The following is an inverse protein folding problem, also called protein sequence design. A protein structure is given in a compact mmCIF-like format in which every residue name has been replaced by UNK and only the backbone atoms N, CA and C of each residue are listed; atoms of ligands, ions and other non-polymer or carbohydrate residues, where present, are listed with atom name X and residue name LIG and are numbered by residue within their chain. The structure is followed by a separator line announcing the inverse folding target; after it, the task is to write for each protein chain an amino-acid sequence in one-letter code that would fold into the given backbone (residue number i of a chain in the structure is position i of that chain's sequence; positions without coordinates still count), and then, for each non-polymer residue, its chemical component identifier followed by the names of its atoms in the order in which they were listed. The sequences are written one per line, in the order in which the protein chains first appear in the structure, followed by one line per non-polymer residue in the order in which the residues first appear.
data_IF_951500633502
#
_entry.id   IF_951500633502
#
_cell.length_a   1.000
_cell.length_b   1.000
_cell.length_c   1.000
_cell.angle_alpha   90.00
_cell.angle_beta   90.00
_cell.angle_gamma   90.00
#
_symmetry.space_group_name_H-M   'P 1'
#
loop_
_entity.id
_entity.type
_entity.pdbx_description
1 polymer ?
#
# COMPACT_ATOMS: atom_id res chain seq x y z
N UNK A 1 10.50 15.71 8.63
CA UNK A 1 10.72 14.37 8.88
C UNK A 1 11.41 13.90 9.55
N UNK A 2 10.57 12.62 10.61
CA UNK A 2 11.33 11.78 11.16
C UNK A 2 11.67 10.44 10.64
N UNK A 3 12.61 9.77 10.73
CA UNK A 3 12.85 8.41 10.46
C UNK A 3 12.90 7.66 11.45
N UNK A 4 12.62 7.89 12.59
CA UNK A 4 13.16 7.05 13.68
C UNK A 4 11.77 6.58 14.50
N UNK A 5 10.46 6.90 13.45
CA UNK A 5 8.67 6.35 14.63
C UNK A 5 8.82 7.42 15.71
N UNK A 6 9.07 8.74 15.34
CA UNK A 6 8.21 9.68 15.87
C UNK A 6 7.39 10.34 15.58
N UNK A 7 6.16 10.35 15.92
CA UNK A 7 5.03 11.21 15.41
C UNK A 7 4.82 12.47 15.45
N UNK A 8 5.00 12.79 14.21
CA UNK A 8 5.41 14.31 14.21
C UNK A 8 4.20 15.07 14.16
N UNK A 9 3.26 14.49 13.45
CA UNK A 9 1.83 15.73 13.34
C UNK A 9 0.19 14.09 13.50
N UNK A 10 -0.79 14.48 13.27
CA UNK A 10 -1.68 13.47 13.36
C UNK A 10 -3.36 14.34 13.12
N UNK A 11 -3.47 13.92 11.57
CA UNK A 11 -4.67 14.78 10.64
C UNK A 11 -5.65 14.12 11.13
N UNK A 12 -7.06 14.67 11.64
CA UNK A 12 -8.37 14.12 12.14
C UNK A 12 -9.56 13.69 10.95
N UNK A 13 -8.64 12.89 9.95
CA UNK A 13 -9.65 11.96 9.39
C UNK A 13 -10.45 11.37 9.95
N UNK A 14 -11.62 10.89 9.87
CA UNK A 14 -12.22 9.77 10.61
C UNK A 14 -12.95 9.04 9.24
N UNK A 15 -11.83 7.84 8.88
CA UNK A 15 -12.60 6.98 8.26
C UNK A 15 -13.54 6.03 8.74
N UNK A 16 -13.92 5.50 7.50
CA UNK A 16 -14.77 3.67 8.24
C UNK A 16 -13.90 2.49 8.73
N UNK A 17 -13.21 2.39 7.54
CA UNK A 17 -11.86 0.91 7.70
C UNK A 17 -11.28 1.36 7.16
N UNK A 18 -9.78 2.25 7.44
CA UNK A 18 -8.77 2.78 7.29
C UNK A 18 -7.49 2.18 7.14
N UNK A 19 -6.85 1.12 6.03
CA UNK A 19 -6.33 0.41 5.58
C UNK A 19 -4.79 0.88 5.37
N UNK A 20 -5.10 2.17 4.23
CA UNK A 20 -4.26 1.91 3.31
C UNK A 20 -3.93 3.46 3.46
N UNK A 21 -2.39 3.89 3.49
CA UNK A 21 -1.79 5.35 2.89
C UNK A 21 -0.89 5.58 2.17
N UNK A 22 -0.71 6.56 0.74
CA UNK A 22 -0.03 6.79 0.51
C UNK A 22 0.41 8.20 -0.29
N UNK A 23 1.85 9.25 0.01
CA UNK A 23 1.61 10.00 -1.02
C UNK A 23 0.71 10.38 -2.34
N UNK A 24 0.45 11.12 -2.58
CA UNK A 24 -0.04 11.55 -3.99
C UNK A 24 0.70 12.68 -4.53
N UNK A 25 -0.16 13.36 -5.01
CA UNK A 25 0.37 14.67 -5.57
C UNK A 25 0.59 15.56 -4.34
N UNK A 26 0.86 17.39 -4.81
CA UNK A 26 1.55 18.28 -3.73
C UNK A 26 0.36 18.28 -3.03
N UNK A 27 0.40 18.19 -1.64
CA UNK A 27 -0.50 18.77 -0.16
C UNK A 27 -1.63 17.27 -0.36
N UNK A 28 -1.43 16.49 -1.03
CA UNK A 28 -2.59 15.37 -0.51
C UNK A 28 -2.01 13.81 -0.39
N UNK A 29 -2.82 13.11 -0.04
CA UNK A 29 -2.60 11.51 0.65
C UNK A 29 -3.65 10.96 -0.28
N UNK A 30 -3.37 9.74 -0.45
CA UNK A 30 -4.55 8.60 -0.82
C UNK A 30 -4.56 7.45 0.28
N UNK A 31 -5.74 7.64 0.40
CA UNK A 31 -6.16 6.46 1.48
C UNK A 31 -6.77 5.74 0.86
N UNK A 32 -6.53 4.09 1.24
CA UNK A 32 -7.71 2.99 1.56
C UNK A 32 -8.85 3.02 2.22
N UNK A 33 -9.67 2.44 1.64
CA UNK A 33 -10.89 2.39 2.61
C UNK A 33 -11.69 0.90 2.45
N UNK A 34 -11.11 -0.03 3.20
CA UNK A 34 -12.11 -1.21 3.32
C UNK A 34 -13.19 -2.07 2.64
N UNK A 35 -14.50 -1.35 3.65
CA UNK A 35 -15.59 -1.91 3.81
C UNK A 35 -16.22 -1.36 2.54
N UNK A 36 -16.47 -0.10 2.37
CA UNK A 36 -16.76 0.82 1.44
C UNK A 36 -15.96 0.54 -0.17
N UNK A 37 -14.98 0.03 0.04
CA UNK A 37 -14.04 -0.22 -1.39
C UNK A 37 -13.48 1.24 -2.13
N UNK A 38 -13.44 2.46 -1.43
CA UNK A 38 -13.01 3.67 -1.84
C UNK A 38 -11.91 3.79 -1.66
N UNK A 39 -11.15 4.70 -2.44
CA UNK A 39 -9.86 5.19 -3.01
C UNK A 39 -10.22 6.51 -2.03
N UNK A 40 -9.37 7.74 -1.30
CA UNK A 40 -9.83 8.93 -0.87
C UNK A 40 -8.84 9.80 -0.92
N UNK A 41 -8.89 10.87 -2.09
CA UNK A 41 -7.59 12.24 -1.46
C UNK A 41 -8.10 12.52 -0.66
N UNK A 42 -7.31 13.12 0.21
CA UNK A 42 -7.23 13.94 1.35
C UNK A 42 -6.23 14.66 0.74
N UNK A 43 -6.43 16.28 1.15
CA UNK A 43 -5.79 17.72 1.05
C UNK A 43 -5.53 17.51 2.59
N UNK A 44 -4.03 17.76 2.75
CA UNK A 44 -3.25 17.71 4.40
C UNK A 44 -3.73 18.89 5.20
N UNK A 45 -3.75 20.33 4.04
CA UNK A 45 -3.57 21.50 4.73
C UNK A 45 -5.15 22.23 4.85
N UNK A 46 -6.46 21.65 4.56
CA UNK A 46 -7.55 21.75 4.69
C UNK A 46 -8.46 20.82 5.35
N UNK A 47 -7.85 19.26 5.21
CA UNK A 47 -8.43 18.53 5.09
C UNK A 47 -9.99 17.80 4.51
N UNK A 48 -9.64 18.44 2.85
CA UNK A 48 -11.03 18.21 2.38
C UNK A 48 -10.98 17.09 1.67
N UNK A 49 -12.06 16.45 1.26
CA UNK A 49 -12.01 15.25 0.40
C UNK A 49 -12.56 14.66 -0.34
N UNK A 50 -11.77 14.39 -1.99
CA UNK A 50 -12.53 13.65 -2.49
C UNK A 50 -12.60 12.13 -2.53
N UNK A 51 -13.55 11.31 -2.81
CA UNK A 51 -13.99 9.83 -2.75
C UNK A 51 -13.96 9.31 -4.14
N UNK A 52 -13.41 8.18 -4.24
CA UNK A 52 -13.65 7.14 -5.66
C UNK A 52 -13.94 6.24 -5.22
N UNK A 53 -14.93 5.83 -5.75
CA UNK A 53 -15.61 4.19 -5.54
C UNK A 53 -14.57 2.98 -6.83
N UNK A 54 -14.50 2.53 -6.21
CA UNK A 54 -13.41 1.53 -7.00
C UNK A 54 -14.32 0.13 -6.91
N UNK A 55 -15.06 -0.22 -8.17
CA UNK A 55 -15.90 -1.55 -8.48
C UNK A 55 -14.96 -2.44 -8.96
N UNK A 56 -14.73 -3.16 -7.82
CA UNK A 56 -14.51 -4.60 -8.09
C UNK A 56 -14.43 -5.89 -7.06
N UNK A 57 -14.25 -6.78 -7.93
CA UNK A 57 -15.45 -8.16 -6.71
C UNK A 57 -14.66 -8.75 -6.25
N UNK A 58 -14.78 -8.34 -4.67
CA UNK A 58 -14.70 -9.58 -3.48
C UNK A 58 -16.27 -9.09 -2.55
N UNK A 59 -16.51 -10.29 -1.72
CA UNK A 59 -17.73 -10.61 -1.36
C UNK A 59 -17.26 -11.13 0.09
N UNK A 60 -15.80 -11.42 0.39
CA UNK A 60 -15.29 -11.83 1.68
C UNK A 60 -15.11 -10.59 2.88
N UNK A 61 -15.62 -10.70 3.57
CA UNK A 61 -15.21 -9.80 4.43
C UNK A 61 -14.00 -9.59 5.02
N UNK A 62 -13.79 -8.62 5.66
CA UNK A 62 -11.84 -8.53 6.33
C UNK A 62 -11.07 -9.30 4.99
N UNK A 63 -11.37 -9.15 4.34
CA UNK A 63 -10.53 -9.56 3.01
C UNK A 63 -9.90 -8.56 1.70
N UNK A 64 -10.45 -7.28 1.95
CA UNK A 64 -10.89 -6.33 1.38
C UNK A 64 -9.47 -5.51 0.54
N UNK A 65 -9.98 -4.37 0.93
CA UNK A 65 -8.57 -3.82 0.01
C UNK A 65 -7.81 -2.73 1.31
N UNK A 66 -6.85 -3.11 1.24
CA UNK A 66 -5.42 -2.67 2.63
C UNK A 66 -4.60 -1.87 2.11
N UNK A 67 -3.95 -2.07 0.95
CA UNK A 67 -2.73 -1.39 0.41
C UNK A 67 -3.19 -0.37 -0.66
N UNK A 68 -2.52 0.79 -0.44
CA UNK A 68 -2.50 1.89 -1.80
C UNK A 68 -1.47 2.34 -2.28
N UNK A 69 -1.22 2.94 -3.34
CA UNK A 69 0.07 3.45 -4.02
C UNK A 69 0.66 3.73 -4.90
N UNK A 70 1.01 5.28 -5.47
CA UNK A 70 0.40 6.33 -6.28
C UNK A 70 1.83 5.78 -7.33
N UNK A 71 2.07 5.71 -8.57
CA UNK A 71 2.88 5.99 -9.37
C UNK A 71 3.52 7.27 -9.74
N UNK A 72 3.70 7.76 -9.82
CA UNK A 72 4.24 9.02 -10.26
C UNK A 72 4.48 9.58 -11.78
N UNK A 73 5.15 8.28 -12.41
CA UNK A 73 5.85 8.32 -13.76
C UNK A 73 4.43 8.13 -14.69
N UNK A 74 3.73 7.39 -14.41
CA UNK A 74 2.72 7.18 -14.88
C UNK A 74 1.25 8.11 -14.85
N UNK A 75 1.33 8.71 -13.57
CA UNK A 75 -0.20 9.15 -13.35
C UNK A 75 -0.84 7.76 -12.81
N UNK A 76 -0.79 6.80 -12.16
CA UNK A 76 -1.71 5.73 -12.32
C UNK A 76 -1.70 5.16 -10.56
N UNK A 77 -2.67 4.57 -9.94
CA UNK A 77 -3.02 4.16 -8.90
C UNK A 77 -2.70 2.46 -8.50
N UNK A 78 -2.31 2.31 -7.87
CA UNK A 78 -2.32 0.61 -7.51
C UNK A 78 -3.17 0.79 -5.87
N UNK A 79 -3.70 -0.56 -6.11
CA UNK A 79 -4.59 -0.89 -4.51
C UNK A 79 -4.04 -2.51 -4.57
N UNK A 80 -4.13 -2.76 -3.38
CA UNK A 80 -4.27 -4.14 -3.08
C UNK A 80 -5.88 -4.94 -2.27
N UNK A 81 -5.81 -6.00 -2.75
CA UNK A 81 -6.62 -6.60 -2.03
C UNK A 81 -6.42 -7.94 -1.66
N UNK A 82 -6.52 -7.51 0.08
CA UNK A 82 -6.04 -8.56 0.53
C UNK A 82 -5.63 -9.96 0.59
N UNK A 83 -6.96 -10.74 0.50
CA UNK A 83 -6.85 -12.31 0.19
C UNK A 83 -8.53 -12.43 -0.53
N UNK A 84 -9.13 -13.96 -0.75
CA UNK A 84 -10.02 -14.46 -1.28
C UNK A 84 -11.06 -13.22 -2.08
N UNK A 85 -10.15 -13.11 -3.17
CA UNK A 85 -9.25 -13.33 -3.71
C UNK A 85 -7.95 -12.47 -3.40
N UNK A 86 -6.84 -12.91 -3.07
CA UNK A 86 -5.47 -11.88 -3.41
C UNK A 86 -5.45 -10.92 -4.57
N UNK A 87 -5.53 -9.32 -4.98
CA UNK A 87 -4.95 -8.81 -6.13
C UNK A 87 -4.54 -7.79 -6.26
N UNK A 88 -3.52 -7.44 -7.27
CA UNK A 88 -3.15 -5.86 -7.30
C UNK A 88 -4.16 -5.69 -8.65
N UNK A 89 -4.81 -4.38 -8.13
CA UNK A 89 -5.84 -3.60 -8.93
C UNK A 89 -4.73 -2.28 -9.67
N UNK A 90 -4.97 -2.00 -10.69
CA UNK A 90 -3.93 -1.01 -11.50
C UNK A 90 -5.11 0.12 -12.11
N UNK A 91 -5.11 1.44 -11.44
CA UNK A 91 -6.15 2.18 -11.58
C UNK A 91 -5.69 3.49 -12.64
N UNK A 92 -6.18 3.92 -13.63
CA UNK A 92 -5.87 4.95 -14.02
C UNK A 92 -5.84 6.67 -13.18
N UNK A 93 -5.52 7.53 -13.96
CA UNK A 93 -5.91 9.04 -13.47
C UNK A 93 -7.07 9.33 -12.62
N UNK A 94 -7.69 8.93 -13.25
CA UNK A 94 -9.20 9.18 -13.53
C UNK A 94 -9.90 7.74 -11.78
N UNK A 95 -8.93 7.17 -11.74
CA UNK A 95 -9.52 5.85 -10.61
C UNK A 95 -10.51 5.41 -11.32
N UNK A 96 -10.64 5.37 -12.19
CA UNK A 96 -11.48 3.60 -13.81
C UNK A 96 -9.91 2.58 -13.17
N UNK A 97 -10.41 1.45 -13.24
CA UNK A 97 -9.65 0.30 -13.39
C UNK A 97 -9.45 -0.36 -14.61
N UNK A 98 -7.54 0.02 -15.07
CA UNK A 98 -7.23 -0.45 -16.42
C UNK A 98 -6.84 -2.14 -16.48
N UNK A 99 -6.54 -2.59 -15.51
CA UNK A 99 -5.80 -3.61 -15.09
C UNK A 99 -6.25 -4.49 -13.77
N UNK A 100 -6.10 -5.76 -13.57
CA UNK A 100 -6.19 -6.57 -12.41
C UNK A 100 -5.46 -7.26 -12.58
N UNK A 101 -4.56 -7.71 -11.46
CA UNK A 101 -3.39 -9.03 -11.79
C UNK A 101 -3.90 -9.96 -10.14
N UNK A 102 -4.19 -11.37 -10.30
CA UNK A 102 -4.31 -12.41 -9.66
C UNK A 102 -2.88 -12.28 -8.67
N UNK A 103 -2.26 -12.39 -7.60
CA UNK A 103 -1.29 -12.47 -7.05
C UNK A 103 -1.78 -13.83 -5.96
N UNK A 104 -0.52 -14.63 -6.45
CA UNK A 104 -0.53 -16.28 -6.04
C UNK A 104 0.70 -16.50 -5.17
N UNK A 105 1.43 -15.51 -4.77
CA UNK A 105 3.02 -15.84 -3.97
C UNK A 105 2.85 -15.41 -2.39
N UNK A 106 1.76 -15.17 -2.17
CA UNK A 106 1.67 -14.88 -0.58
C UNK A 106 0.48 -15.20 -0.35
N UNK A 107 0.34 -15.75 1.47
CA UNK A 107 -1.27 -16.17 1.60
C UNK A 107 -2.27 -14.79 2.03
N UNK A 108 -1.30 -13.43 1.84
CA UNK A 108 -2.48 -12.31 2.24
C UNK A 108 -1.00 -11.22 1.69
N UNK A 109 -1.95 -9.79 1.38
CA UNK A 109 -0.94 -8.69 0.86
C UNK A 109 -1.86 -7.16 1.81
N UNK A 110 -0.62 -7.13 2.35
CA UNK A 110 -0.84 -6.10 3.76
C UNK A 110 -0.75 -5.06 3.54
N UNK A 111 0.41 -4.93 3.01
CA UNK A 111 0.91 -3.11 2.27
C UNK A 111 1.44 -3.09 1.21
N UNK A 112 1.60 -2.24 0.21
CA UNK A 112 2.37 -1.89 -1.05
C UNK A 112 2.52 -0.48 -1.33
N UNK A 113 4.33 -0.23 -1.89
CA UNK A 113 4.76 0.83 -2.17
C UNK A 113 5.53 0.67 -3.63
N UNK A 114 4.98 1.77 -4.41
CA UNK A 114 5.66 1.81 -5.33
C UNK A 114 7.49 2.56 -5.66
N UNK A 115 8.05 2.21 -6.11
CA UNK A 115 9.55 2.63 -5.78
C UNK A 115 10.08 3.13 -7.22
N UNK A 116 9.56 4.21 -7.33
CA UNK A 116 10.05 4.84 -8.74
C UNK A 116 11.63 5.04 -9.48
N UNK A 117 12.68 4.78 -8.29
CA UNK A 117 14.02 4.33 -8.42
C UNK A 117 14.44 3.17 -9.84
N UNK A 118 13.26 2.25 -9.35
CA UNK A 118 13.77 0.88 -10.55
C UNK A 118 12.30 0.74 -11.22
N UNK A 119 11.26 1.35 -10.91
CA UNK A 119 10.40 1.04 -11.63
C UNK A 119 9.54 -0.41 -10.93
N UNK A 120 9.59 -0.72 -9.53
CA UNK A 120 8.91 -1.98 -9.08
C UNK A 120 8.15 -1.63 -8.08
N UNK A 121 7.00 -2.53 -7.39
CA UNK A 121 6.40 -2.59 -6.29
C UNK A 121 7.02 -3.34 -5.36
N UNK A 122 6.49 -2.61 -3.80
CA UNK A 122 7.41 -3.60 -2.99
C UNK A 122 5.96 -3.64 -2.13
N UNK A 123 5.46 -4.93 -1.87
CA UNK A 123 4.61 -5.43 -1.65
C UNK A 123 4.79 -6.29 -0.44
N UNK A 124 4.55 -6.23 1.01
CA UNK A 124 4.41 -6.87 2.26
C UNK A 124 3.14 -8.10 2.32
N UNK A 125 3.40 -9.05 2.92
CA UNK A 125 2.51 -9.99 3.38
C UNK A 125 2.69 -10.42 4.99
N UNK A 126 1.99 -10.20 5.94
CA UNK A 126 1.53 -10.92 7.53
C UNK A 126 1.65 -11.68 7.67
N UNK A 127 0.67 -12.65 6.70
CA UNK A 127 0.76 -14.22 7.20
C UNK A 127 1.39 -15.00 6.24
N UNK A 128 2.21 -14.65 5.45
CA UNK A 128 3.45 -15.56 4.81
C UNK A 128 4.98 -14.91 5.48
N UNK A 129 4.94 -13.75 5.94
CA UNK A 129 5.93 -13.14 7.03
C UNK A 129 7.19 -12.59 5.94
N UNK A 130 6.60 -12.21 4.64
CA UNK A 130 7.92 -11.78 3.01
C UNK A 130 7.73 -10.13 3.27
N UNK A 131 8.69 -9.50 2.12
CA UNK A 131 8.72 -8.39 1.71
C UNK A 131 9.18 -8.94 0.36
N UNK A 132 8.28 -8.46 -0.92
CA UNK A 132 8.34 -8.93 -1.94
C UNK A 132 8.64 -7.98 -2.52
N UNK A 133 9.77 -7.74 -3.73
CA UNK A 133 9.66 -7.19 -5.09
C UNK A 133 9.35 -7.45 -6.05
N UNK A 134 8.20 -6.78 -6.78
CA UNK A 134 7.44 -7.10 -7.67
C UNK A 134 7.85 -6.23 -9.01
N UNK A 135 7.36 -6.78 -10.35
CA UNK A 135 7.24 -5.75 -11.43
C UNK A 135 5.86 -5.43 -11.05
N UNK A 136 5.28 -4.35 -12.10
CA UNK A 136 4.19 -3.36 -12.29
C UNK A 136 2.79 -4.36 -12.50
N UNK A 137 2.95 -5.73 -12.57
CA UNK A 137 1.98 -6.36 -12.91
C UNK A 137 1.92 -7.35 -11.62
N UNK A 138 2.74 -7.02 -10.61
CA UNK A 138 2.72 -8.13 -9.21
C UNK A 138 3.53 -9.22 -9.29
N UNK A 139 4.11 -9.72 -11.10
CA UNK A 139 4.71 -10.63 -10.79
C UNK A 139 6.30 -10.55 -9.69
N UNK A 140 6.42 -11.80 -9.20
CA UNK A 140 7.70 -11.34 -7.86
C UNK A 140 9.00 -11.46 -8.88
N UNK A 141 10.05 -10.75 -8.44
CA UNK A 141 11.61 -10.42 -9.06
C UNK A 141 12.27 -11.03 -7.47
N UNK A 142 12.07 -11.25 -5.96
CA UNK A 142 13.04 -11.46 -5.06
C UNK A 142 11.68 -10.72 -3.97
N UNK A 143 12.16 -12.33 -3.17
CA UNK A 143 10.96 -12.35 -2.00
C UNK A 143 12.00 -11.96 -0.49
N UNK A 144 11.75 -11.48 0.16
CA UNK A 144 12.56 -11.64 1.54
C UNK A 144 12.09 -11.86 2.55
N UNK A 145 12.13 -13.20 3.82
CA UNK A 145 11.68 -13.54 5.03
C UNK A 145 11.71 -12.41 6.07
N UNK A 146 10.40 -11.99 6.63
CA UNK A 146 10.43 -10.92 7.88
C UNK A 146 10.32 -12.00 9.14
N UNK A 147 11.30 -11.47 10.56
CA UNK A 147 10.64 -12.44 11.65
C UNK A 147 9.69 -11.93 12.30
N UNK A 148 9.44 -10.77 12.04
CA UNK A 148 7.92 -10.29 12.90
C UNK A 148 6.77 -10.61 12.05
N UNK A 149 5.52 -9.75 12.99
CA UNK A 149 4.45 -10.03 12.52
C UNK A 149 3.50 -8.57 12.23
N UNK A 150 2.63 -9.01 11.54
CA UNK A 150 1.52 -7.53 11.34
C UNK A 150 2.30 -6.53 10.65
N UNK A 151 2.98 -6.93 9.59
CA UNK A 151 3.35 -5.96 9.31
C UNK A 151 2.16 -5.14 8.06
N UNK A 152 2.00 -4.30 7.97
CA UNK A 152 0.59 -3.36 7.24
C UNK A 152 1.28 -2.28 6.75
N UNK A 153 2.20 -2.20 6.61
CA UNK A 153 2.84 -1.14 5.64
C UNK A 153 4.43 -0.90 5.25
N UNK A 154 4.75 -0.88 4.27
CA UNK A 154 6.28 -0.46 3.40
C UNK A 154 6.17 0.32 2.56
N UNK A 155 7.12 0.98 3.02
CA UNK A 155 8.14 2.68 2.25
C UNK A 155 9.82 2.41 2.01
N UNK A 156 10.09 2.62 0.38
CA UNK A 156 11.33 2.69 0.25
C UNK A 156 12.12 3.81 0.24
N UNK A 157 13.29 3.77 0.80
CA UNK A 157 13.72 5.51 0.22
C UNK A 157 15.08 5.23 0.96
N UNK A 158 15.64 5.56 -0.17
CA UNK A 158 16.91 5.97 -0.93
C UNK A 158 17.28 4.37 -0.90
N UNK A 159 18.47 3.79 0.32
CA UNK A 159 18.74 2.61 0.63
C UNK A 159 18.65 1.76 1.36
N UNK A 160 17.07 2.07 1.91
CA UNK A 160 16.14 1.32 2.92
C UNK A 160 14.79 1.41 2.77
N UNK A 161 14.91 0.07 3.80
CA UNK A 161 13.24 -0.49 3.65
C UNK A 161 12.64 0.26 4.88
N UNK A 162 11.51 0.53 4.91
CA UNK A 162 10.83 0.63 6.09
C UNK A 162 9.57 -0.23 6.65
N UNK A 163 9.48 -0.73 7.14
CA UNK A 163 7.99 -1.66 7.59
C UNK A 163 7.33 -1.31 9.07
N UNK A 164 6.21 -0.90 8.86
CA UNK A 164 5.60 -0.85 10.47
C UNK A 164 4.83 -1.85 10.37
N UNK A 165 5.04 -2.73 11.97
CA UNK A 165 4.02 -3.80 12.28
C UNK A 165 3.28 -3.28 13.14
N UNK A 166 2.25 -3.56 13.75
CA UNK A 166 0.95 -2.56 14.16
C UNK A 166 0.96 -3.11 15.32
N UNK A 167 0.64 -5.03 15.58
CA UNK A 167 0.82 -5.16 16.89
C UNK A 167 1.72 -4.96 17.68
N UNK A 168 2.73 -4.56 17.31
CA UNK A 168 4.28 -3.88 17.64
C UNK A 168 4.51 -2.46 17.70
N UNK A 169 3.64 -2.50 17.64
CA UNK A 169 3.90 -0.41 17.61
C UNK A 169 5.49 0.03 17.15
N UNK A 170 5.82 -0.78 16.21
CA UNK A 170 7.18 -0.63 15.65
C UNK A 170 7.36 -0.25 14.51
N UNK A 171 8.46 0.44 14.02
CA UNK A 171 9.22 0.74 12.62
C UNK A 171 10.65 -0.05 12.73
N UNK A 172 10.20 -1.37 11.71
CA UNK A 172 11.58 -1.91 11.23
C UNK A 172 12.45 -1.14 10.01
N UNK A 173 13.92 -1.30 10.36
CA UNK A 173 14.20 -0.85 9.11
C UNK A 173 15.73 -1.33 8.39
N UNK A 174 15.85 -1.61 6.90
CA UNK A 174 16.33 -2.49 6.41
C UNK A 174 17.25 -2.16 5.54
N UNK A 175 18.27 -2.47 5.25
CA UNK A 175 19.07 -1.77 4.10
C UNK A 175 18.53 -2.82 2.57
N UNK A 176 18.35 -1.72 2.16
CA UNK A 176 17.78 -2.05 0.59
C UNK A 176 18.84 -3.19 -0.06
N UNK A 177 18.03 -4.21 -0.78
CA UNK A 177 19.62 -5.28 -1.30
C UNK A 177 19.58 -4.75 -2.60
N UNK A 178 21.10 -4.73 -3.04
CA UNK A 178 21.83 -4.54 -4.03
C UNK A 178 20.72 -5.05 -5.46
N UNK A 179 20.96 -4.20 -6.49
CA UNK A 179 20.14 -4.44 -7.71
C UNK A 179 20.74 -5.87 -8.36
#
# INVERSE_FOLDING_TARGET
MSLTGEVLDTLAFVGNDLEGVSTYTEGKLLLAEEVKKEVVELNITDGTTITHAIEYENTTPNSGMEGVTYNSKDKTTYILNEKDPGKLIHLAEDFSIIDEYHLLFAQDYSGIFYDASIDALWIVSDQSKTVNQCNLKGEVIKSYSIDFVKSEGVVIANDKIYIVSDSEEKLYVFDKPDH
#
